data_IF_581842166643
#
_entry.id   IF_581842166643
#
_cell.length_a   1.000
_cell.length_b   1.000
_cell.length_c   1.000
_cell.angle_alpha   90.00
_cell.angle_beta   90.00
_cell.angle_gamma   90.00
#
_symmetry.space_group_name_H-M   'P 1'
#
loop_
_entity.id
_entity.type
_entity.pdbx_description
1 polymer ?
#
# COMPACT_ATOMS: atom_id res chain seq x y z
N UNK A 1 6.82 -5.60 -20.61
CA UNK A 1 6.32 -5.80 -19.71
C UNK A 1 7.66 -6.81 -18.53
N UNK A 2 7.62 -6.33 -17.52
CA UNK A 2 8.49 -6.97 -16.62
C UNK A 2 7.35 -7.93 -15.64
N UNK A 3 7.88 -9.42 -15.69
CA UNK A 3 6.85 -10.18 -15.05
C UNK A 3 6.50 -9.47 -13.78
N UNK A 4 5.55 -10.21 -12.61
CA UNK A 4 5.50 -9.57 -11.38
C UNK A 4 4.90 -10.54 -10.31
N UNK A 5 4.66 -11.11 -9.24
CA UNK A 5 4.08 -12.00 -8.51
C UNK A 5 3.52 -10.87 -7.17
N UNK A 6 2.51 -11.26 -6.97
CA UNK A 6 1.77 -10.63 -5.85
C UNK A 6 1.24 -11.96 -4.57
N UNK A 7 1.20 -11.80 -3.21
CA UNK A 7 1.63 -12.56 -2.18
C UNK A 7 0.80 -11.35 -1.48
N UNK A 8 -0.51 -12.00 -0.08
CA UNK A 8 -1.43 -10.91 0.45
C UNK A 8 -1.53 -11.47 1.57
N UNK A 9 -0.72 -11.09 2.45
CA UNK A 9 -0.94 -11.84 4.23
C UNK A 9 -2.25 -10.91 4.93
N UNK A 10 -3.07 -12.05 5.32
CA UNK A 10 -3.70 -12.28 6.22
C UNK A 10 -3.96 -12.28 7.43
N UNK A 11 -4.29 -11.72 8.59
CA UNK A 11 -4.99 -11.99 9.92
C UNK A 11 -6.17 -11.92 9.80
N UNK A 12 -6.48 -13.00 10.19
CA UNK A 12 -8.03 -13.66 10.45
C UNK A 12 -8.50 -13.54 8.52
N UNK A 13 -9.54 -12.91 8.51
CA UNK A 13 -9.99 -12.55 7.43
C UNK A 13 -9.83 -10.79 6.58
N UNK A 14 -8.82 -10.43 7.57
CA UNK A 14 -8.08 -8.55 7.51
C UNK A 14 -7.02 -9.11 6.28
N UNK A 15 -6.98 -8.44 5.41
CA UNK A 15 -5.88 -7.96 4.66
C UNK A 15 -4.83 -7.42 5.13
N UNK A 16 -3.86 -7.64 5.18
CA UNK A 16 -2.85 -6.60 6.21
C UNK A 16 -1.50 -6.27 5.04
N UNK A 17 -1.13 -6.86 4.13
CA UNK A 17 -0.13 -6.39 3.55
C UNK A 17 -0.02 -7.42 2.35
N UNK A 18 0.15 -6.64 1.50
CA UNK A 18 0.58 -7.29 0.14
C UNK A 18 1.71 -6.97 -0.22
N UNK A 19 2.89 -8.17 -1.00
CA UNK A 19 3.77 -8.34 -0.77
C UNK A 19 3.86 -8.29 -2.67
N UNK A 20 4.57 -6.87 -3.38
CA UNK A 20 4.83 -7.43 -4.48
C UNK A 20 6.11 -7.75 -5.02
N UNK A 21 6.62 -8.58 -5.66
CA UNK A 21 7.73 -9.11 -6.26
C UNK A 21 8.14 -9.08 -7.71
N UNK A 22 8.72 -7.90 -8.17
CA UNK A 22 9.07 -7.36 -9.51
C UNK A 22 10.03 -7.62 -10.34
N UNK A 23 10.21 -9.35 -11.13
CA UNK A 23 11.58 -9.39 -11.93
C UNK A 23 12.03 -8.64 -12.93
N UNK A 24 13.51 -8.37 -12.46
CA UNK A 24 14.29 -7.55 -13.61
C UNK A 24 13.92 -6.32 -13.51
N UNK A 25 13.66 -5.82 -13.15
CA UNK A 25 13.70 -4.50 -12.39
C UNK A 25 15.18 -3.45 -12.68
N UNK A 26 14.84 -2.53 -13.64
CA UNK A 26 16.19 -2.54 -14.52
C UNK A 26 16.93 -0.96 -13.17
N UNK A 27 15.28 -0.18 -12.71
CA UNK A 27 15.76 1.01 -11.71
C UNK A 27 15.25 0.78 -10.46
N UNK A 28 15.10 1.57 -9.54
CA UNK A 28 14.36 1.04 -8.13
C UNK A 28 12.89 1.61 -8.41
N UNK A 29 12.43 1.97 -9.16
CA UNK A 29 11.04 2.28 -9.27
C UNK A 29 10.28 1.79 -10.52
N UNK A 30 9.25 1.23 -10.13
CA UNK A 30 8.53 -0.31 -11.17
C UNK A 30 7.18 1.13 -11.52
N UNK A 31 7.61 1.39 -12.73
CA UNK A 31 6.84 1.69 -13.96
C UNK A 31 7.41 3.71 -14.02
N UNK A 32 5.90 4.25 -14.21
CA UNK A 32 6.01 5.86 -14.28
C UNK A 32 6.68 5.97 -16.18
N UNK A 33 7.34 7.64 -15.78
CA UNK A 33 8.20 7.79 -17.10
C UNK A 33 9.52 7.58 -17.20
N UNK A 34 9.68 6.83 -18.32
CA UNK A 34 11.59 6.39 -18.65
C UNK A 34 11.82 7.78 -18.93
N UNK A 35 12.11 9.25 -19.02
CA UNK A 35 12.26 10.07 -19.14
C UNK A 35 12.79 10.52 -17.32
N UNK A 36 12.68 10.15 -16.12
CA UNK A 36 13.03 10.19 -15.30
C UNK A 36 13.73 9.03 -14.77
N UNK A 37 15.34 9.12 -14.08
CA UNK A 37 16.06 8.11 -13.98
C UNK A 37 16.21 7.04 -13.29
N UNK A 38 15.25 7.16 -12.23
CA UNK A 38 14.79 5.95 -11.54
C UNK A 38 13.30 5.20 -11.57
N UNK A 39 13.24 5.50 -12.59
CA UNK A 39 11.97 4.68 -12.94
C UNK A 39 12.32 3.88 -14.16
N UNK A 40 11.46 2.45 -13.96
CA UNK A 40 11.78 1.56 -15.27
C UNK A 40 9.77 1.05 -15.76
N UNK A 41 9.66 2.28 -16.80
CA UNK A 41 8.65 1.37 -17.28
C UNK A 41 8.51 0.58 -17.92
N UNK A 42 8.90 -0.43 -18.02
CA UNK A 42 8.72 -2.08 -18.26
C UNK A 42 8.20 -2.63 -17.10
N UNK A 43 8.06 -2.10 -15.71
CA UNK A 43 7.28 -2.82 -14.68
C UNK A 43 6.37 -2.26 -14.76
N UNK A 44 5.03 -3.10 -13.93
CA UNK A 44 3.66 -2.27 -13.51
C UNK A 44 3.79 -1.15 -12.45
N UNK A 45 2.78 -0.29 -12.93
CA UNK A 45 2.68 0.79 -12.00
C UNK A 45 2.41 1.12 -11.04
N UNK A 46 3.84 0.80 -9.52
CA UNK A 46 3.91 0.75 -8.84
C UNK A 46 2.70 1.57 -7.70
N UNK A 47 2.67 3.33 -7.91
CA UNK A 47 1.99 4.06 -7.28
C UNK A 47 0.52 3.84 -7.43
N UNK A 48 0.15 3.23 -8.92
CA UNK A 48 -1.11 2.68 -8.53
C UNK A 48 -1.86 1.39 -8.12
N UNK A 49 -0.54 0.39 -7.90
CA UNK A 49 -0.91 -0.53 -7.34
C UNK A 49 -0.85 -0.25 -5.42
N UNK A 50 -0.14 1.03 -4.96
CA UNK A 50 -0.13 1.43 -3.87
C UNK A 50 -1.61 1.63 -3.45
N UNK A 51 -2.21 2.51 -4.59
CA UNK A 51 -3.26 3.10 -4.27
C UNK A 51 -4.75 2.22 -4.58
N UNK A 52 -4.33 1.69 -5.34
CA UNK A 52 -5.53 0.31 -5.03
C UNK A 52 -6.00 -0.75 -3.55
N UNK A 53 -4.67 -0.52 -3.46
CA UNK A 53 -3.97 -1.64 -1.75
C UNK A 53 -4.68 -0.49 -0.87
N UNK A 54 -4.37 0.99 -0.98
CA UNK A 54 -4.51 1.71 0.57
C UNK A 54 -6.31 2.22 0.59
N UNK A 55 -6.38 2.42 -0.47
CA UNK A 55 -7.78 3.00 -1.07
C UNK A 55 -8.96 1.94 -0.22
N UNK A 56 -8.31 0.59 -0.34
CA UNK A 56 -9.67 -0.36 0.47
C UNK A 56 -9.94 -0.52 1.78
N UNK A 57 -8.68 0.47 2.35
CA UNK A 57 -8.65 0.92 4.25
C UNK A 57 -9.20 1.91 4.45
N UNK A 58 -9.87 2.01 5.40
CA UNK A 58 -9.95 3.49 6.31
C UNK A 58 -9.45 3.72 7.37
N UNK A 59 -8.41 4.52 7.87
CA UNK A 59 -8.21 5.18 9.40
C UNK A 59 -9.59 4.96 10.44
N UNK A 60 -10.15 4.26 10.94
CA UNK A 60 -10.59 4.50 12.50
C UNK A 60 -10.05 5.82 13.14
N UNK A 61 -10.69 7.20 12.84
CA UNK A 61 -9.94 8.11 14.13
C UNK A 61 -11.30 7.04 14.62
N UNK A 62 -10.21 6.97 16.02
CA UNK A 62 -10.86 6.54 17.60
C UNK A 62 -11.10 7.68 17.78
N UNK A 63 -12.04 7.75 18.20
CA UNK A 63 -12.82 9.75 18.85
C UNK A 63 -11.87 9.95 20.08
N UNK A 64 -11.06 10.87 19.94
CA UNK A 64 -10.08 11.31 21.02
C UNK A 64 -10.92 11.23 22.47
N UNK A 65 -10.47 10.41 23.28
CA UNK A 65 -10.75 10.24 24.58
C UNK A 65 -11.70 11.44 25.23
N UNK A 66 -12.97 11.49 25.09
CA UNK A 66 -13.53 11.95 25.99
C UNK A 66 -13.15 11.61 27.32
N UNK A 67 -12.81 12.71 27.97
CA UNK A 67 -12.48 12.70 29.76
C UNK A 67 -14.07 12.08 30.47
N UNK A 68 -13.52 10.91 31.08
CA UNK A 68 -14.98 10.44 31.89
C UNK A 68 -15.70 11.49 32.74
N UNK A 69 -16.66 12.18 31.77
CA UNK A 69 -17.57 12.91 32.95
C UNK A 69 -17.28 12.57 34.65
N UNK A 70 -17.02 13.28 35.29
CA UNK A 70 -17.13 12.98 36.79
C UNK A 70 -18.68 13.42 36.91
N UNK A 71 -19.17 12.26 37.18
CA UNK A 71 -20.60 12.25 37.59
C UNK A 71 -20.72 11.48 38.99
N UNK A 72 -20.63 11.57 40.01
CA UNK A 72 -20.86 11.05 41.55
C UNK A 72 -19.97 12.63 42.38
N UNK A 73 -20.41 13.37 43.26
CA UNK A 73 -22.01 13.50 44.09
C UNK A 73 -22.55 14.94 44.01
#
# INVERSE_FOLDING_TARGET
>A
SHAYQSHDYFYGSTLLLRKVIVEGLGHAWSGGDDRHPFNDSKGPNASEMIWEFVSQFRRHVESAHAPASLAAS
#
